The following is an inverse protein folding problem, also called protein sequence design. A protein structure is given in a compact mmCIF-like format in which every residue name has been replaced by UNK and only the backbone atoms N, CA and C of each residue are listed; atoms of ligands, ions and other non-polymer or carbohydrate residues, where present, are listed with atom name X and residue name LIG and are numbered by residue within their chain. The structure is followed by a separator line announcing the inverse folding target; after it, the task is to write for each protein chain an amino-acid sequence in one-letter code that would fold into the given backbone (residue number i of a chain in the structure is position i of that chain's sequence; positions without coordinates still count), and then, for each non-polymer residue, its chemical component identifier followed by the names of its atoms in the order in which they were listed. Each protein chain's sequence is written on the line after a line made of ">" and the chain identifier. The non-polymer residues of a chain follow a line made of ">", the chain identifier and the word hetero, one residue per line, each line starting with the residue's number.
data_IF_427488076244
#
_entry.id   IF_427488076244
#
_cell.length_a   1.000
_cell.length_b   1.000
_cell.length_c   1.000
_cell.angle_alpha   90.00
_cell.angle_beta   90.00
_cell.angle_gamma   90.00
#
_symmetry.space_group_name_H-M   'P 1'
#
loop_
_entity.id
_entity.type
_entity.pdbx_description
1 polymer ?
#
# COMPACT_ATOMS: atom_id res chain seq x y z
N UNK A 1 6.52 8.23 2.59
CA UNK A 1 6.94 9.53 1.35
C UNK A 1 8.18 7.80 0.72
N UNK A 2 8.88 7.44 1.26
CA UNK A 2 9.25 6.54 0.96
C UNK A 2 8.31 5.60 -0.07
N UNK A 3 7.12 5.46 0.24
CA UNK A 3 6.26 4.48 -0.82
C UNK A 3 6.27 5.35 -1.91
N UNK A 4 5.73 6.62 -1.45
CA UNK A 4 5.46 7.54 -2.97
C UNK A 4 6.19 7.48 -3.83
N UNK A 5 7.43 7.55 -3.40
CA UNK A 5 8.90 7.58 -4.01
C UNK A 5 8.99 6.39 -4.70
N UNK A 6 8.86 5.21 -3.97
CA UNK A 6 9.02 4.54 -4.77
C UNK A 6 8.12 3.37 -6.02
N UNK A 7 6.80 4.44 -5.76
CA UNK A 7 5.78 4.59 -6.49
C UNK A 7 6.15 4.89 -7.98
N UNK A 8 7.01 5.52 -8.36
CA UNK A 8 7.40 6.04 -9.28
C UNK A 8 7.95 5.75 -10.19
N UNK A 9 8.36 4.38 -9.81
CA UNK A 9 9.14 3.73 -9.91
C UNK A 9 8.79 2.83 -10.39
N UNK A 10 8.49 2.59 -11.38
CA UNK A 10 9.21 1.31 -12.28
C UNK A 10 10.44 1.15 -11.84
N UNK A 11 11.04 2.29 -11.58
CA UNK A 11 12.51 1.93 -11.17
C UNK A 11 12.78 0.75 -10.20
N UNK A 12 10.99 0.88 -9.36
CA UNK A 12 10.84 0.41 -8.14
C UNK A 12 11.37 -0.95 -7.88
N UNK A 13 11.62 -1.69 -9.31
CA UNK A 13 12.00 -2.78 -9.00
C UNK A 13 12.88 -2.75 -9.17
N UNK A 14 13.97 -2.24 -9.43
CA UNK A 14 15.56 -1.89 -9.23
C UNK A 14 16.08 -1.44 -8.21
N UNK A 15 14.79 -0.64 -7.56
CA UNK A 15 15.48 -0.19 -5.85
C UNK A 15 15.15 -1.40 -4.89
N UNK A 16 13.91 -1.70 -5.22
CA UNK A 16 13.43 -3.34 -4.54
C UNK A 16 14.94 -4.09 -4.10
N UNK A 17 15.89 -4.50 -5.13
CA UNK A 17 16.33 -5.57 -5.51
C UNK A 17 17.71 -5.00 -4.90
N UNK A 18 17.92 -3.82 -4.67
CA UNK A 18 19.25 -3.17 -4.48
C UNK A 18 18.89 -2.94 -3.12
N UNK A 19 17.49 -2.99 -2.55
CA UNK A 19 17.69 -2.77 -1.34
C UNK A 19 17.64 -4.29 -0.40
N UNK A 20 17.58 -5.37 -1.70
CA UNK A 20 17.37 -6.52 -0.57
C UNK A 20 18.03 -6.79 0.77
N UNK A 21 19.60 -6.26 0.95
CA UNK A 21 19.51 -6.07 2.03
C UNK A 21 18.75 -5.74 3.47
N UNK A 22 17.71 -4.41 2.91
CA UNK A 22 17.26 -4.14 3.71
C UNK A 22 15.92 -5.24 3.89
N UNK A 23 16.23 -6.17 3.68
CA UNK A 23 15.21 -6.99 4.08
C UNK A 23 14.50 -7.26 5.08
N UNK A 24 16.12 -7.39 6.27
CA UNK A 24 15.05 -7.20 7.61
C UNK A 24 14.68 -5.90 7.89
N UNK A 25 14.74 -5.18 7.82
CA UNK A 25 14.26 -3.75 8.14
C UNK A 25 12.47 -3.33 7.33
N UNK A 26 12.77 -4.20 6.48
CA UNK A 26 11.17 -3.85 6.01
C UNK A 26 10.38 -5.50 6.16
N UNK A 27 10.53 -5.95 6.89
CA UNK A 27 10.18 -7.64 7.23
C UNK A 27 8.79 -6.60 8.40
N UNK A 28 7.81 -7.16 8.17
CA UNK A 28 6.65 -6.71 8.82
C UNK A 28 6.08 -5.16 8.82
N UNK A 29 7.09 -4.25 7.73
CA UNK A 29 6.61 -2.99 7.70
C UNK A 29 5.67 -2.85 6.56
N UNK A 30 4.68 -2.35 6.23
CA UNK A 30 3.80 -1.90 5.23
C UNK A 30 4.73 -1.91 4.09
N UNK A 31 4.33 -2.43 2.98
CA UNK A 31 5.20 -1.94 1.86
C UNK A 31 3.97 -1.74 0.75
N UNK A 32 3.58 -0.45 0.49
CA UNK A 32 2.75 0.59 -0.56
C UNK A 32 3.57 0.35 -1.61
N UNK A 33 2.27 0.33 -2.79
CA UNK A 33 2.54 0.11 -4.41
C UNK A 33 1.81 0.91 -4.86
N UNK A 34 1.78 2.22 -5.75
CA UNK A 34 0.48 2.99 -6.06
C UNK A 34 1.07 3.01 -7.58
N UNK A 35 0.32 2.66 -8.77
CA UNK A 35 0.18 2.69 -10.21
C UNK A 35 -0.41 3.62 -10.17
N UNK A 36 0.21 4.81 -10.87
CA UNK A 36 -0.94 5.57 -11.22
C UNK A 36 -1.92 6.15 -10.50
N UNK A 37 -3.06 6.80 -10.43
CA UNK A 37 -4.08 7.07 -9.38
C UNK A 37 -5.22 6.12 -9.77
N UNK A 38 -5.14 4.75 -9.98
CA UNK A 38 -5.82 3.86 -10.28
C UNK A 38 -5.93 2.53 -9.19
N UNK A 39 -4.45 2.00 -8.82
CA UNK A 39 -4.63 0.81 -8.08
C UNK A 39 -3.32 1.00 -6.64
N UNK A 40 -3.84 0.28 -5.73
CA UNK A 40 -2.69 0.60 -4.49
C UNK A 40 -3.10 -0.97 -4.02
N UNK A 41 -1.57 -1.30 -3.85
CA UNK A 41 -1.14 -2.72 -3.16
C UNK A 41 -0.32 -2.50 -2.12
N UNK A 42 -1.09 -3.18 -0.93
CA UNK A 42 -0.76 -2.51 0.54
C UNK A 42 -0.20 -4.43 1.21
N UNK A 43 1.12 -4.50 1.13
CA UNK A 43 1.37 -5.45 1.67
C UNK A 43 2.31 -5.49 3.16
N UNK A 44 1.64 -6.65 3.69
CA UNK A 44 2.14 -6.70 5.59
C UNK A 44 0.85 -5.95 6.51
N UNK A 45 -0.03 -5.87 5.95
CA UNK A 45 -1.21 -5.09 6.61
C UNK A 45 -1.69 -6.22 7.66
N UNK A 46 -2.44 -6.12 8.77
CA UNK A 46 -2.85 -6.65 9.65
C UNK A 46 -4.28 -6.79 9.87
N UNK A 47 -5.39 -5.63 9.43
CA UNK A 47 -6.83 -6.03 9.73
C UNK A 47 -7.49 -4.55 8.58
N UNK A 48 -8.23 -4.83 8.59
CA UNK A 48 -8.84 -3.46 7.85
C UNK A 48 -10.02 -3.10 8.80
N UNK A 49 -9.57 -1.71 9.15
CA UNK A 49 -10.80 -1.33 9.78
C UNK A 49 -11.95 -0.98 9.66
N UNK A 50 -11.54 0.12 8.68
CA UNK A 50 -12.70 0.93 8.05
C UNK A 50 -12.71 0.35 6.69
N UNK A 51 -13.48 0.64 5.67
CA UNK A 51 -13.86 -0.11 4.24
C UNK A 51 -15.12 0.73 3.84
N UNK A 52 -15.09 1.88 2.68
CA UNK A 52 -16.01 2.74 2.54
C UNK A 52 -15.80 2.78 0.74
N UNK A 53 -16.39 3.52 -0.16
CA UNK A 53 -16.30 3.87 -1.59
C UNK A 53 -15.19 5.02 -1.60
N UNK A 54 -15.11 5.40 -0.50
CA UNK A 54 -14.44 6.70 -0.88
C UNK A 54 -12.91 6.63 0.88
N UNK A 55 -12.90 5.41 1.28
CA UNK A 55 -11.96 5.51 2.62
C UNK A 55 -11.99 4.04 2.75
N UNK A 56 -10.25 3.70 2.76
CA UNK A 56 -10.34 2.13 3.72
C UNK A 56 -9.25 2.50 4.02
N UNK A 57 -9.32 1.99 5.25
CA UNK A 57 -8.24 2.34 6.52
C UNK A 57 -7.68 0.93 7.22
N UNK A 58 -6.28 0.51 7.12
CA UNK A 58 -6.30 -0.95 7.60
C UNK A 58 -5.31 -0.91 8.72
N UNK A 59 -4.85 -1.67 9.86
CA UNK A 59 -3.53 -1.85 10.64
C UNK A 59 -2.77 -2.47 10.14
N UNK A 60 -1.26 -1.94 10.42
CA UNK A 60 -0.34 -2.58 10.18
C UNK A 60 0.71 -2.96 11.64
N UNK A 61 1.95 -2.69 10.99
CA UNK A 61 2.60 -3.41 12.08
C UNK A 61 3.02 -2.43 13.10
N UNK A 62 3.11 -1.34 12.30
CA UNK A 62 3.90 0.10 12.48
C UNK A 62 2.60 1.50 13.10
N UNK A 63 1.17 0.55 12.79
CA UNK A 63 -0.12 1.93 13.07
C UNK A 63 -0.68 1.51 12.01
N UNK A 64 -1.39 2.86 10.83
CA UNK A 64 -2.52 2.54 10.28
C UNK A 64 -2.20 2.83 8.80
N UNK A 65 -2.56 2.57 7.92
CA UNK A 65 -2.55 3.00 6.69
C UNK A 65 -4.22 3.55 6.11
N UNK A 66 -4.06 4.73 5.75
CA UNK A 66 -5.49 4.81 4.70
C UNK A 66 -5.16 5.49 3.17
N UNK A 67 -5.85 4.99 2.61
CA UNK A 67 -6.37 5.18 1.19
C UNK A 67 -7.44 6.24 1.21
N UNK A 68 -7.58 7.31 0.65
CA UNK A 68 -8.64 7.83 0.33
C UNK A 68 -8.84 8.19 -0.99
N UNK A 69 -10.33 8.20 -1.85
CA UNK A 69 -10.21 8.28 -3.02
C UNK A 69 -11.72 8.09 -3.33
N UNK A 70 -12.20 7.77 -4.69
CA UNK A 70 -14.02 7.77 -5.23
C UNK A 70 -13.74 6.49 -5.66
N UNK A 71 -14.93 5.37 -5.48
CA UNK A 71 -15.28 4.61 -6.20
C UNK A 71 -14.04 3.54 -5.38
N UNK A 72 -13.81 3.54 -4.73
CA UNK A 72 -12.36 2.91 -4.04
C UNK A 72 -13.13 1.05 -3.84
N UNK A 73 -12.59 0.14 -4.54
CA UNK A 73 -12.85 -1.08 -4.46
C UNK A 73 -12.04 -2.12 -4.09
N UNK A 74 -11.90 -2.91 -3.16
CA UNK A 74 -11.20 -4.08 -2.57
C UNK A 74 -11.15 -5.28 -3.60
N UNK A 75 -10.40 -5.40 -4.19
CA UNK A 75 -10.16 -6.10 -5.64
C UNK A 75 -9.78 -7.52 -4.93
N UNK A 76 -8.95 -7.55 -4.14
CA UNK A 76 -8.76 -8.87 -3.33
C UNK A 76 -8.18 -8.51 -2.14
N UNK A 77 -7.87 -9.58 -1.28
CA UNK A 77 -7.10 -9.45 -0.14
C UNK A 77 -6.71 -10.45 0.61
N UNK A 78 -5.63 -11.16 1.42
CA UNK A 78 -5.13 -12.04 2.03
C UNK A 78 -4.78 -11.70 3.50
N UNK A 79 -4.39 -12.73 3.98
CA UNK A 79 -3.51 -12.45 5.42
C UNK A 79 -2.40 -11.57 5.40
N UNK A 80 -1.74 -11.35 3.87
CA UNK A 80 -0.72 -10.41 3.75
C UNK A 80 -0.57 -9.52 2.86
N UNK A 81 -2.16 -9.22 2.00
CA UNK A 81 -2.05 -7.94 1.00
C UNK A 81 -3.21 -7.80 0.43
N UNK A 82 -3.05 -6.31 0.29
CA UNK A 82 -4.92 -5.73 -0.01
C UNK A 82 -4.52 -5.12 -1.50
N UNK A 83 -5.22 -5.69 -2.20
CA UNK A 83 -5.71 -4.68 -3.61
C UNK A 83 -6.54 -4.00 -3.80
N UNK A 84 -6.14 -2.72 -3.89
CA UNK A 84 -7.73 -1.93 -4.09
C UNK A 84 -7.35 -0.84 -4.95
N UNK A 85 -8.88 -0.77 -5.62
CA UNK A 85 -8.75 -0.05 -7.13
C UNK A 85 -9.55 0.85 -6.84
N UNK A 86 -9.46 1.92 -8.18
CA UNK A 86 -10.78 3.35 -7.74
C UNK A 86 -9.56 4.44 -8.31
N UNK A 87 -10.13 5.47 -7.82
CA UNK A 87 -9.53 6.88 -7.98
C UNK A 87 -8.73 7.04 -6.65
N UNK A 88 -7.56 6.93 -7.20
CA UNK A 88 -6.79 6.95 -5.52
C UNK A 88 -6.53 9.05 -5.30
N UNK A 89 -6.91 9.25 -4.17
CA UNK A 89 -6.72 10.56 -3.72
C UNK A 89 -5.74 10.67 -2.98
N UNK A 90 -5.18 10.00 -2.31
CA UNK A 90 -4.18 10.28 -1.39
C UNK A 90 -4.08 8.87 -0.08
N UNK A 91 -2.36 8.62 -0.39
CA UNK A 91 -2.55 7.39 0.72
C UNK A 91 -1.27 8.00 1.71
N UNK A 92 -2.02 7.63 3.22
CA UNK A 92 -1.54 7.82 3.96
C UNK A 92 -0.97 6.79 5.10
N UNK A 93 0.69 6.53 5.08
CA UNK A 93 1.24 5.18 5.59
C UNK A 93 1.16 5.91 7.41
#
# INVERSE_FOLDING_TARGET
>A
YIYIYIMKAGVLMGIRESLHLSQDAVLGMPVITIIGCREVHIENFRTILEYSDTFVKMRTKKGCVSVSGKRLTIEYYNEEEIHITGFIESVIP
#
